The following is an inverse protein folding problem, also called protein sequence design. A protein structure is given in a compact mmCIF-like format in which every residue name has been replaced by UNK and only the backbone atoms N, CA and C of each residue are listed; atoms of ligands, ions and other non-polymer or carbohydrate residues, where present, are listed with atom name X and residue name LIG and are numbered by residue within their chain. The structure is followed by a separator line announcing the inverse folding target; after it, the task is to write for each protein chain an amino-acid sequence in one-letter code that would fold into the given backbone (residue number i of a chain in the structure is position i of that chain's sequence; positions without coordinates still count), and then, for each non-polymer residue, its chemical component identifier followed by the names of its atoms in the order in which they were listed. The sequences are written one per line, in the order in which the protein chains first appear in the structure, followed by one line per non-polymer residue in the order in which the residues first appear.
data_IF_538281964073
#
_entry.id   IF_538281964073
#
_cell.length_a   1.000
_cell.length_b   1.000
_cell.length_c   1.000
_cell.angle_alpha   90.00
_cell.angle_beta   90.00
_cell.angle_gamma   90.00
#
_symmetry.space_group_name_H-M   'P 1'
#
loop_
_entity.id
_entity.type
_entity.pdbx_description
1 polymer ?
#
# COMPACT_ATOMS: atom_id res chain seq x y z
N UNK A 1 -12.71 14.69 8.79
CA UNK A 1 -11.85 13.63 9.09
C UNK A 1 -10.49 14.00 9.27
N UNK A 2 -10.25 13.45 10.50
CA UNK A 2 -9.15 13.77 10.85
C UNK A 2 -7.61 13.28 9.75
N UNK A 3 -6.80 14.34 9.15
CA UNK A 3 -5.61 14.58 8.69
C UNK A 3 -4.83 12.93 8.78
N UNK A 4 -4.92 12.60 10.42
CA UNK A 4 -4.33 11.61 10.88
C UNK A 4 -4.48 9.80 10.30
N UNK A 5 -5.56 10.25 9.88
CA UNK A 5 -6.76 8.88 9.37
C UNK A 5 -6.20 9.08 8.25
N UNK A 6 -5.39 8.10 7.41
CA UNK A 6 -5.42 8.20 5.93
C UNK A 6 -3.83 8.95 5.60
N UNK A 7 -3.15 9.52 6.47
CA UNK A 7 -2.12 10.14 6.04
C UNK A 7 -0.64 8.66 5.42
N UNK A 8 -0.80 7.86 5.85
CA UNK A 8 -0.13 6.63 5.18
C UNK A 8 -0.60 5.96 3.74
N UNK A 9 -1.98 6.38 3.92
CA UNK A 9 -2.90 5.58 2.47
C UNK A 9 -2.28 6.93 1.26
N UNK A 10 -2.32 8.14 1.60
CA UNK A 10 -2.46 9.01 0.76
C UNK A 10 -0.68 9.05 0.16
N UNK A 11 0.58 8.95 1.32
CA UNK A 11 1.63 8.38 0.47
C UNK A 11 1.77 7.44 -0.04
N UNK A 12 0.68 6.64 -0.40
CA UNK A 12 1.27 5.33 -0.75
C UNK A 12 0.62 5.84 -2.29
N UNK A 13 -0.67 6.32 -2.41
CA UNK A 13 -1.14 6.61 -3.73
C UNK A 13 -0.15 7.90 -3.98
N UNK A 14 0.37 8.29 -3.62
CA UNK A 14 0.84 9.62 -3.90
C UNK A 14 2.36 8.79 -4.38
N UNK A 15 2.87 8.20 -4.02
CA UNK A 15 4.45 7.14 -4.35
C UNK A 15 4.11 6.01 -5.36
N UNK A 16 2.81 5.32 -5.76
CA UNK A 16 2.34 5.12 -6.62
C UNK A 16 1.88 6.11 -8.18
N UNK A 17 1.02 6.44 -7.93
CA UNK A 17 0.92 7.62 -8.86
C UNK A 17 1.69 8.63 -9.79
N UNK A 18 3.05 8.88 -8.97
CA UNK A 18 3.71 9.44 -9.24
C UNK A 18 5.28 8.53 -9.43
N UNK A 19 4.85 7.72 -9.95
CA UNK A 19 6.20 6.28 -10.43
C UNK A 19 7.28 6.05 -9.37
N UNK A 20 6.95 6.72 -8.14
CA UNK A 20 8.20 6.82 -7.30
C UNK A 20 8.35 5.23 -7.05
N UNK A 21 7.67 4.96 -6.46
CA UNK A 21 7.64 3.03 -6.32
C UNK A 21 6.76 1.52 -7.37
N UNK A 22 7.18 1.35 -7.77
CA UNK A 22 6.74 0.46 -8.88
C UNK A 22 5.42 -0.52 -8.31
N UNK A 23 4.90 -0.99 -8.71
CA UNK A 23 3.39 -1.81 -8.70
C UNK A 23 4.16 -3.11 -7.81
N UNK A 24 5.06 -3.90 -8.55
CA UNK A 24 5.33 -4.86 -8.29
C UNK A 24 5.95 -5.14 -6.83
N UNK A 25 7.50 -4.02 -6.40
CA UNK A 25 7.61 -3.52 -5.12
C UNK A 25 6.83 -3.25 -4.08
N UNK A 26 5.52 -2.75 -4.34
CA UNK A 26 4.68 -2.61 -3.17
C UNK A 26 3.87 -3.85 -2.90
N UNK A 27 3.98 -5.03 -4.23
CA UNK A 27 3.24 -6.52 -3.86
C UNK A 27 4.38 -7.49 -3.08
N UNK A 28 5.39 -6.94 -3.42
CA UNK A 28 6.57 -7.44 -2.25
C UNK A 28 6.69 -7.43 -1.49
N UNK A 29 6.27 -6.35 -0.93
CA UNK A 29 6.45 -5.72 0.67
C UNK A 29 5.19 -6.04 1.47
N UNK A 30 3.74 -6.15 0.78
CA UNK A 30 2.75 -6.63 1.69
C UNK A 30 3.36 -8.28 1.64
N UNK A 31 3.49 -9.12 0.72
CA UNK A 31 3.67 -10.54 0.68
C UNK A 31 4.92 -10.78 1.39
N UNK A 32 6.10 -10.12 2.22
CA UNK A 32 7.17 -10.05 2.50
C UNK A 32 6.49 -10.80 3.55
N UNK A 33 7.58 -12.02 4.23
CA UNK A 33 7.19 -12.61 5.31
C UNK A 33 8.38 -11.56 6.73
N UNK A 34 9.28 -10.86 6.23
CA UNK A 34 9.45 -9.68 7.06
C UNK A 34 8.60 -9.15 7.55
N UNK A 35 8.70 -8.77 8.78
CA UNK A 35 7.69 -8.43 9.80
C UNK A 35 8.55 -6.58 11.00
N UNK A 36 8.50 -6.03 9.80
CA UNK A 36 9.19 -4.70 11.12
C UNK A 36 8.51 -4.63 11.79
N UNK A 37 8.99 -3.61 12.82
CA UNK A 37 7.87 -3.27 14.01
C UNK A 37 7.27 -2.30 13.24
N UNK A 38 5.61 -1.92 13.61
CA UNK A 38 4.57 -1.72 12.87
C UNK A 38 3.92 -2.06 11.63
N UNK A 39 4.66 -2.69 10.85
CA UNK A 39 4.57 -3.39 9.53
C UNK A 39 2.74 -3.87 10.03
N UNK A 40 2.03 -4.84 10.36
CA UNK A 40 0.81 -5.09 10.62
C UNK A 40 -0.28 -3.85 10.70
N UNK A 41 0.47 -2.46 11.69
CA UNK A 41 -0.39 -1.51 11.85
C UNK A 41 -0.36 -1.04 10.59
N UNK A 42 0.53 -0.62 9.94
CA UNK A 42 0.55 -0.26 8.24
C UNK A 42 0.09 -0.67 7.62
N UNK A 43 0.16 -1.95 7.53
CA UNK A 43 -1.08 -2.89 6.39
C UNK A 43 -2.38 -2.87 6.81
N UNK A 44 -2.94 -2.61 8.42
CA UNK A 44 -4.26 -2.76 8.30
C UNK A 44 -5.20 -1.06 7.79
N UNK A 45 -4.22 0.41 8.08
CA UNK A 45 -4.39 1.13 7.00
C UNK A 45 -4.29 1.64 5.68
N UNK A 46 -3.49 0.75 5.07
CA UNK A 46 -3.19 0.79 3.64
C UNK A 46 -4.17 -0.59 2.58
N UNK A 47 -4.43 -1.78 3.74
CA UNK A 47 -5.62 -2.63 2.92
C UNK A 47 -6.35 -2.44 2.06
N UNK A 48 -7.01 -1.37 1.81
CA UNK A 48 -8.10 -1.05 0.57
C UNK A 48 -6.68 -0.71 -0.67
N UNK A 49 -5.72 0.06 -0.49
CA UNK A 49 -5.04 0.38 -1.12
C UNK A 49 -4.55 -1.23 -2.49
N UNK A 50 -4.20 -2.36 -1.37
CA UNK A 50 -3.32 -3.34 -2.17
C UNK A 50 -5.02 -4.39 -2.86
N UNK A 51 -5.98 -4.08 -2.19
CA UNK A 51 -7.12 -4.43 -2.81
C UNK A 51 -7.22 -4.13 -3.84
N UNK A 52 -7.22 -2.37 -4.40
CA UNK A 52 -7.45 -2.16 -5.66
C UNK A 52 -6.61 -2.43 -6.53
N UNK A 53 -4.93 -2.78 -6.32
CA UNK A 53 -4.07 -3.55 -6.97
C UNK A 53 -4.15 -4.74 -7.26
N UNK A 54 -4.36 -5.49 -6.62
CA UNK A 54 -5.12 -6.52 -7.17
C UNK A 54 -6.01 -6.85 -7.69
N UNK A 55 -7.32 -6.12 -7.54
CA UNK A 55 -8.10 -5.99 -8.51
C UNK A 55 -7.65 -5.47 -9.62
N UNK A 56 -6.61 -4.70 -10.36
CA UNK A 56 -6.24 -3.89 -11.34
C UNK A 56 -5.60 -5.26 -12.19
N UNK A 57 -4.35 -6.05 -11.38
CA UNK A 57 -4.20 -6.86 -11.86
C UNK A 57 -4.73 -8.47 -12.73
N UNK A 58 -6.51 -8.29 -12.22
CA UNK A 58 -7.21 -9.53 -12.73
C UNK A 58 -7.93 -8.81 -14.05
N UNK A 59 -7.81 -8.10 -14.34
CA UNK A 59 -8.74 -7.28 -15.89
C UNK A 59 -7.55 -7.10 -16.82
N UNK A 60 -6.24 -7.12 -16.47
CA UNK A 60 -5.23 -7.03 -18.05
C UNK A 60 -4.61 -8.50 -18.10
#
# INVERSE_FOLDING_TARGET
MSIVAGLLRGMFDILYDEDVIAEDVFLQWERSDEEPEGKGTALKQVVQFFKWLNEAEEDS
#
